data_IF_850368830930
#
_entry.id   IF_850368830930
#
_cell.length_a   1.000
_cell.length_b   1.000
_cell.length_c   1.000
_cell.angle_alpha   90.00
_cell.angle_beta   90.00
_cell.angle_gamma   90.00
#
_symmetry.space_group_name_H-M   'P 1'
#
loop_
_entity.id
_entity.type
_entity.pdbx_description
1 polymer ?
#
# COMPACT_ATOMS: atom_id res chain seq x y z
N UNK A 1 -2.69 -28.32 28.21
CA UNK A 1 -1.42 -27.03 28.08
C UNK A 1 -1.04 -27.75 26.30
N UNK A 2 -0.88 -27.10 25.75
CA UNK A 2 -0.49 -26.89 24.40
C UNK A 2 0.52 -26.91 23.74
N UNK A 3 1.14 -27.85 22.77
CA UNK A 3 2.42 -27.53 22.17
C UNK A 3 2.12 -26.77 20.98
N UNK A 4 2.59 -25.47 21.28
CA UNK A 4 2.34 -24.43 19.87
C UNK A 4 4.22 -24.18 19.56
N UNK A 5 3.55 -23.56 18.08
CA UNK A 5 5.08 -23.53 16.87
C UNK A 5 4.96 -21.94 16.86
N UNK A 6 5.63 -21.00 16.86
CA UNK A 6 5.70 -19.45 16.31
C UNK A 6 6.85 -20.08 15.76
N UNK A 7 6.54 -19.88 14.47
CA UNK A 7 7.17 -20.09 12.80
C UNK A 7 6.90 -18.86 12.43
N UNK A 8 8.45 -18.24 11.97
CA UNK A 8 8.34 -16.85 10.58
C UNK A 8 9.61 -17.09 10.14
N UNK A 9 9.18 -16.88 8.48
CA UNK A 9 9.86 -17.02 7.27
C UNK A 9 9.52 -15.98 6.79
N UNK A 10 10.91 -15.37 6.04
CA UNK A 10 10.03 -14.18 5.40
C UNK A 10 9.19 -14.20 4.20
N UNK A 11 8.40 -15.25 3.63
CA UNK A 11 7.67 -15.48 2.78
C UNK A 11 6.50 -15.63 3.37
N UNK A 12 6.14 -15.92 4.65
CA UNK A 12 4.92 -16.52 4.79
C UNK A 12 4.15 -14.98 6.30
N UNK A 13 5.52 -14.51 6.79
CA UNK A 13 5.73 -13.71 8.22
C UNK A 13 5.43 -14.74 9.23
N UNK A 14 4.83 -14.05 10.83
CA UNK A 14 4.44 -14.83 11.58
C UNK A 14 3.09 -15.58 11.59
N UNK A 15 3.28 -16.90 12.23
CA UNK A 15 2.14 -17.68 12.16
C UNK A 15 2.09 -18.29 13.46
N UNK A 16 1.80 -18.71 14.48
CA UNK A 16 1.36 -19.67 15.08
C UNK A 16 0.86 -20.96 14.97
N UNK A 17 1.42 -22.07 15.21
CA UNK A 17 0.88 -23.34 15.22
C UNK A 17 0.89 -24.05 16.18
N UNK A 18 0.07 -25.29 16.09
CA UNK A 18 -0.62 -26.22 17.25
C UNK A 18 -1.83 -25.41 17.99
N UNK A 19 -2.47 -24.64 17.33
CA UNK A 19 -3.31 -23.82 18.25
C UNK A 19 -4.81 -23.84 17.13
N UNK A 20 -6.02 -23.71 17.99
CA UNK A 20 -7.32 -23.10 17.27
C UNK A 20 -7.86 -21.75 17.91
N UNK A 21 -9.05 -22.21 17.35
CA UNK A 21 -9.46 -20.56 17.44
C UNK A 21 -10.14 -20.47 18.98
N UNK A 22 -10.40 -21.03 19.30
CA UNK A 22 -11.14 -21.52 20.82
C UNK A 22 -10.16 -22.67 22.40
N UNK A 23 -9.09 -22.75 21.64
CA UNK A 23 -8.29 -23.51 22.58
C UNK A 23 -7.32 -22.69 24.18
N UNK A 24 -7.97 -20.96 24.13
CA UNK A 24 -7.73 -20.58 24.93
C UNK A 24 -6.53 -19.61 25.02
N UNK A 25 -5.55 -19.86 23.61
CA UNK A 25 -4.74 -18.74 23.32
C UNK A 25 -4.90 -17.44 22.78
N UNK A 26 -6.20 -17.41 22.25
CA UNK A 26 -6.47 -16.22 21.55
C UNK A 26 -6.52 -15.11 22.29
N UNK A 27 -6.67 -15.29 23.73
CA UNK A 27 -6.63 -13.85 24.63
C UNK A 27 -5.54 -13.58 24.43
N UNK A 28 -4.33 -14.35 24.78
CA UNK A 28 -2.90 -13.73 24.63
C UNK A 28 -2.75 -13.25 23.33
N UNK A 29 -3.02 -14.00 22.45
CA UNK A 29 -2.30 -13.59 21.10
C UNK A 29 -3.12 -12.10 20.50
N UNK A 30 -4.30 -12.23 20.76
CA UNK A 30 -4.81 -10.73 20.35
C UNK A 30 -4.28 -9.61 21.23
N UNK A 31 -4.56 -10.34 22.58
CA UNK A 31 -3.45 -8.47 23.13
C UNK A 31 -1.91 -7.91 22.46
N UNK A 32 -1.07 -9.29 21.82
CA UNK A 32 -0.06 -8.85 21.18
C UNK A 32 -0.50 -8.87 19.62
N UNK A 33 -1.61 -8.44 19.45
CA UNK A 33 -2.00 -7.97 17.53
C UNK A 33 -1.96 -8.99 16.77
N UNK A 34 -2.22 -10.27 16.96
CA UNK A 34 -2.49 -11.58 15.93
C UNK A 34 -3.99 -11.73 16.04
N UNK A 35 -4.05 -12.21 14.43
CA UNK A 35 -5.36 -12.60 14.14
C UNK A 35 -5.48 -13.73 14.00
N UNK A 36 -6.77 -14.46 14.20
CA UNK A 36 -7.37 -16.29 13.89
C UNK A 36 -7.65 -15.55 12.02
N UNK A 37 -6.42 -15.86 11.36
CA UNK A 37 -7.08 -16.65 9.61
C UNK A 37 -7.64 -17.38 9.23
N UNK A 38 -9.00 -17.45 8.60
CA UNK A 38 -10.02 -18.56 8.46
C UNK A 38 -9.32 -19.59 7.66
N UNK A 39 -8.61 -18.83 6.43
CA UNK A 39 -7.93 -20.01 5.34
C UNK A 39 -6.97 -20.99 5.91
N UNK A 40 -6.13 -20.24 6.89
CA UNK A 40 -4.90 -20.84 7.22
C UNK A 40 -5.58 -21.30 8.44
N UNK A 41 -6.44 -21.47 9.34
CA UNK A 41 -6.65 -21.81 10.18
C UNK A 41 -5.54 -22.06 11.58
N UNK A 42 -5.20 -20.62 11.50
CA UNK A 42 -3.82 -20.39 12.50
C UNK A 42 -4.30 -19.07 12.70
N UNK A 43 -3.67 -19.01 13.80
CA UNK A 43 -2.88 -17.34 14.10
C UNK A 43 -2.17 -16.80 13.59
N UNK A 44 -2.20 -15.43 13.40
CA UNK A 44 -1.11 -15.14 12.04
C UNK A 44 -0.97 -13.50 12.56
N UNK A 45 0.64 -12.81 12.32
CA UNK A 45 0.44 -11.35 12.96
C UNK A 45 0.55 -10.38 11.84
N UNK A 46 -0.54 -9.44 11.77
CA UNK A 46 -0.81 -8.83 10.41
C UNK A 46 0.87 -8.38 9.90
N UNK A 47 0.86 -7.73 9.00
CA UNK A 47 2.32 -6.77 7.96
C UNK A 47 3.42 -7.37 8.31
N UNK A 48 3.85 -9.10 8.72
CA UNK A 48 4.54 -9.54 8.72
C UNK A 48 5.83 -9.93 7.70
N UNK A 49 4.68 -10.26 6.77
CA UNK A 49 4.97 -10.71 5.31
C UNK A 49 6.21 -10.09 4.84
N UNK A 50 6.92 -10.26 4.12
CA UNK A 50 7.87 -10.07 3.07
C UNK A 50 8.55 -9.01 4.24
N UNK A 51 9.31 -9.31 4.96
CA UNK A 51 10.08 -8.36 6.37
C UNK A 51 10.62 -9.19 7.29
N UNK A 52 11.92 -9.01 7.61
CA UNK A 52 12.26 -9.57 8.63
C UNK A 52 12.04 -9.87 9.92
N UNK A 53 12.51 -10.97 10.72
CA UNK A 53 11.44 -11.20 11.81
C UNK A 53 11.88 -9.53 13.04
N UNK A 54 10.89 -9.46 13.91
CA UNK A 54 10.85 -9.11 14.55
C UNK A 54 11.27 -9.72 15.80
N UNK A 55 12.34 -10.41 15.75
CA UNK A 55 12.33 -11.42 17.71
C UNK A 55 12.16 -10.73 18.36
N UNK A 56 12.21 -9.30 18.54
CA UNK A 56 12.27 -8.99 20.42
C UNK A 56 10.45 -9.14 20.13
N UNK A 57 9.55 -9.38 19.38
CA UNK A 57 8.31 -9.12 19.29
C UNK A 57 7.47 -10.73 19.32
N UNK A 58 7.88 -11.43 18.74
CA UNK A 58 8.13 -12.94 19.06
C UNK A 58 8.36 -13.34 19.98
N UNK A 59 9.61 -13.35 20.73
CA UNK A 59 9.85 -13.77 21.96
C UNK A 59 9.14 -13.28 22.82
N UNK A 60 8.96 -12.21 22.97
CA UNK A 60 7.36 -11.48 23.98
C UNK A 60 6.34 -11.89 23.76
N UNK A 61 6.04 -12.50 22.87
CA UNK A 61 4.33 -13.04 22.99
C UNK A 61 4.67 -14.86 23.25
N UNK A 62 5.74 -15.49 22.93
CA UNK A 62 6.12 -16.53 23.70
C UNK A 62 6.83 -16.76 24.90
N UNK A 63 7.19 -15.81 25.64
CA UNK A 63 7.22 -15.49 26.99
C UNK A 63 5.82 -15.42 27.52
N UNK A 64 5.03 -14.56 27.02
CA UNK A 64 3.41 -14.83 27.34
C UNK A 64 2.73 -15.51 26.92
N UNK A 65 2.49 -16.78 26.10
CA UNK A 65 1.88 -18.28 26.25
C UNK A 65 2.69 -19.03 26.90
N UNK A 66 4.25 -18.68 27.39
CA UNK A 66 4.67 -20.45 28.27
C UNK A 66 4.21 -19.31 29.43
N UNK A 67 4.10 -18.38 29.89
CA UNK A 67 3.45 -18.29 31.06
C UNK A 67 1.69 -18.21 31.20
N UNK A 68 1.16 -18.04 30.69
CA UNK A 68 -0.49 -19.02 30.23
C UNK A 68 0.11 -20.46 30.62
N UNK A 69 0.73 -21.36 30.49
CA UNK A 69 0.54 -22.54 31.10
C UNK A 69 0.81 -23.45 29.33
N UNK A 70 1.65 -22.79 28.37
CA UNK A 70 1.80 -23.55 27.39
C UNK A 70 3.36 -23.60 26.96
N UNK A 71 3.13 -24.57 26.36
CA UNK A 71 4.38 -25.29 25.39
C UNK A 71 4.90 -24.63 24.29
N UNK A 72 6.33 -23.63 24.29
CA UNK A 72 5.77 -22.91 22.52
C UNK A 72 7.38 -22.96 22.12
N UNK A 73 7.42 -23.61 21.56
CA UNK A 73 8.68 -23.47 20.63
C UNK A 73 8.85 -22.12 19.30
N UNK A 74 10.05 -21.93 18.86
CA UNK A 74 10.11 -21.11 18.13
C UNK A 74 10.93 -21.02 17.34
N UNK A 75 10.52 -21.27 15.57
CA UNK A 75 11.34 -21.71 14.16
C UNK A 75 11.65 -19.91 13.31
N UNK A 76 12.92 -19.55 13.43
CA UNK A 76 12.51 -18.13 13.44
C UNK A 76 13.88 -18.20 12.47
N UNK A 77 13.47 -18.03 10.65
CA UNK A 77 14.18 -17.73 9.54
C UNK A 77 14.47 -16.33 9.20
N UNK A 78 15.84 -16.47 9.56
CA UNK A 78 16.53 -14.53 9.33
C UNK A 78 16.58 -14.43 7.53
N UNK A 79 16.61 -15.57 6.90
CA UNK A 79 16.76 -14.93 5.69
C UNK A 79 15.92 -13.87 4.89
N UNK A 80 16.29 -13.65 3.90
CA UNK A 80 15.06 -12.28 3.15
C UNK A 80 14.37 -13.06 1.81
N UNK A 81 13.89 -13.37 1.05
CA UNK A 81 13.43 -13.21 -0.48
C UNK A 81 14.04 -12.10 -0.90
N UNK A 82 14.67 -12.26 -2.59
CA UNK A 82 14.98 -11.26 -2.90
C UNK A 82 13.87 -9.97 -3.50
N UNK A 83 14.28 -8.85 -3.62
CA UNK A 83 12.82 -8.23 -3.97
C UNK A 83 12.56 -8.28 -5.38
N UNK A 84 13.12 -8.83 -6.25
CA UNK A 84 12.16 -9.25 -7.54
C UNK A 84 11.02 -10.37 -7.05
N UNK A 85 11.34 -11.44 -6.51
CA UNK A 85 10.91 -12.19 -5.48
C UNK A 85 9.62 -11.77 -5.22
N UNK A 86 9.75 -11.07 -3.88
CA UNK A 86 8.91 -10.46 -3.63
C UNK A 86 7.72 -9.28 -4.41
N UNK A 87 8.27 -8.98 -5.35
CA UNK A 87 7.74 -7.80 -5.82
C UNK A 87 6.90 -8.31 -7.02
N UNK A 88 7.56 -9.82 -7.81
CA UNK A 88 6.58 -10.75 -8.43
C UNK A 88 5.71 -10.87 -7.93
N UNK A 89 5.32 -11.41 -6.83
CA UNK A 89 4.37 -12.49 -5.86
C UNK A 89 2.94 -11.07 -6.01
N UNK A 90 3.91 -9.52 -4.90
CA UNK A 90 3.19 -8.95 -4.88
C UNK A 90 1.85 -8.59 -6.02
N UNK A 91 2.76 -8.48 -7.44
CA UNK A 91 1.96 -7.95 -8.81
C UNK A 91 0.68 -9.17 -9.14
N UNK A 92 1.42 -10.46 -9.01
CA UNK A 92 0.37 -11.61 -9.26
C UNK A 92 -0.77 -11.42 -7.99
N UNK A 93 -0.49 -11.06 -6.32
CA UNK A 93 -1.55 -11.56 -6.00
C UNK A 93 -2.61 -9.73 -5.81
N UNK A 94 -1.74 -8.75 -6.80
CA UNK A 94 -2.36 -7.48 -6.94
C UNK A 94 -3.78 -7.99 -8.19
N UNK A 95 -3.15 -8.88 -9.37
CA UNK A 95 -3.63 -9.35 -10.19
C UNK A 95 -4.86 -10.04 -10.16
N UNK A 96 -4.63 -10.91 -9.12
CA UNK A 96 -5.66 -11.84 -8.51
C UNK A 96 -6.69 -11.29 -7.84
N UNK A 97 -6.54 -10.20 -7.21
CA UNK A 97 -7.09 -9.07 -6.81
C UNK A 97 -7.95 -8.09 -7.25
N UNK A 98 -7.32 -7.75 -8.53
CA UNK A 98 -8.05 -6.57 -9.35
C UNK A 98 -9.42 -7.70 -9.81
N UNK A 99 -9.10 -8.75 -10.70
CA UNK A 99 -9.64 -9.82 -11.05
C UNK A 99 -10.80 -9.98 -10.30
N UNK A 100 -10.80 -10.44 -9.04
CA UNK A 100 -11.36 -11.07 -8.35
C UNK A 100 -12.85 -9.69 -7.70
N UNK A 101 -12.33 -8.42 -8.08
CA UNK A 101 -12.94 -7.33 -7.88
C UNK A 101 -13.56 -6.75 -8.93
N UNK A 102 -13.15 -6.92 -10.09
CA UNK A 102 -13.93 -6.83 -10.90
C UNK A 102 -15.29 -7.59 -11.34
N UNK A 103 -14.96 -9.28 -11.72
CA UNK A 103 -15.86 -9.97 -11.31
C UNK A 103 -17.10 -9.85 -9.85
N UNK A 104 -16.21 -8.81 -9.58
CA UNK A 104 -17.73 -8.78 -8.36
C UNK A 104 -18.65 -7.55 -8.77
N UNK A 105 -17.80 -6.77 -9.45
CA UNK A 105 -17.92 -5.23 -9.92
C UNK A 105 -19.61 -5.57 -11.19
N UNK A 106 -18.99 -6.53 -11.80
CA UNK A 106 -20.13 -7.19 -12.61
C UNK A 106 -21.05 -7.79 -11.97
N UNK A 107 -21.09 -8.83 -11.14
CA UNK A 107 -22.33 -8.93 -10.35
C UNK A 107 -23.02 -8.08 -9.75
N UNK A 108 -22.67 -6.84 -9.12
CA UNK A 108 -22.66 -6.25 -8.49
C UNK A 108 -23.76 -4.93 -10.10
N UNK A 109 -23.33 -4.78 -11.05
CA UNK A 109 -23.79 -4.04 -12.29
C UNK A 109 -25.21 -5.08 -12.50
N UNK A 110 -25.13 -6.49 -12.67
CA UNK A 110 -26.29 -7.20 -13.36
C UNK A 110 -27.31 -7.11 -12.19
N UNK A 111 -27.30 -7.05 -10.70
CA UNK A 111 -27.98 -7.00 -9.99
C UNK A 111 -28.62 -5.36 -9.78
N UNK A 112 -27.65 -4.77 -10.07
CA UNK A 112 -28.56 -3.37 -10.40
C UNK A 112 -29.28 -3.06 -11.23
N UNK A 113 -29.05 -3.59 -12.86
CA UNK A 113 -29.47 -3.89 -13.68
C UNK A 113 -30.93 -4.23 -13.46
N UNK A 114 -31.32 -6.05 -12.98
CA UNK A 114 -32.16 -6.70 -12.68
C UNK A 114 -33.31 -5.66 -12.04
N UNK A 115 -32.58 -5.38 -10.54
CA UNK A 115 -33.32 -4.26 -9.33
C UNK A 115 -33.87 -2.74 -10.63
N UNK A 116 -33.65 -2.38 -11.34
CA UNK A 116 -33.59 -1.27 -11.77
C UNK A 116 -34.72 -1.79 -12.51
N UNK A 117 -35.12 -2.70 -13.62
CA UNK A 117 -36.16 -3.19 -14.44
C UNK A 117 -37.09 -3.73 -13.14
N UNK A 118 -36.71 -3.83 -12.37
CA UNK A 118 -38.09 -4.17 -11.04
C UNK A 118 -38.67 -3.11 -10.88
N UNK A 119 -37.80 -1.74 -10.65
CA UNK A 119 -38.50 -0.47 -10.04
C UNK A 119 -39.16 -0.28 -11.76
N UNK A 120 -38.73 0.01 -12.55
CA UNK A 120 -39.50 0.29 -14.14
C UNK A 120 -40.90 -0.54 -14.06
N UNK A 121 -40.95 -1.76 -14.26
CA UNK A 121 -42.13 -2.19 -13.55
C UNK A 121 -42.95 -2.02 -12.61
N UNK A 122 -42.13 -1.39 -11.38
CA UNK A 122 -43.18 -1.09 -10.62
C UNK A 122 -43.87 0.29 -10.60
N UNK A 123 -43.23 1.13 -11.71
CA UNK A 123 -43.56 2.15 -12.41
C UNK A 123 -44.85 2.19 -13.16
N UNK A 124 -44.56 1.14 -14.05
CA UNK A 124 -45.11 1.25 -15.43
C UNK A 124 -46.54 0.53 -14.51
N UNK A 125 -47.02 -0.20 -13.35
CA UNK A 125 -47.89 -0.70 -12.71
C UNK A 125 -49.04 0.38 -11.99
N UNK A 126 -48.81 1.62 -12.06
CA UNK A 126 -49.20 2.80 -11.31
C UNK A 126 -50.09 3.45 -12.22
N UNK A 127 -51.28 4.07 -12.07
CA UNK A 127 -52.43 4.58 -12.65
C UNK A 127 -51.46 5.13 -13.36
N UNK A 128 -51.96 5.66 -14.61
CA UNK A 128 -52.07 6.38 -15.60
C UNK A 128 -52.32 7.52 -15.67
N UNK A 129 -51.14 9.23 -16.06
CA UNK A 129 -51.42 10.05 -15.76
C UNK A 129 -51.31 10.45 -14.33
N UNK A 130 -50.97 9.54 -13.10
CA UNK A 130 -51.08 9.79 -11.65
C UNK A 130 -52.09 10.69 -11.41
N UNK A 131 -53.20 9.84 -11.42
CA UNK A 131 -54.59 9.69 -10.74
C UNK A 131 -54.68 9.86 -9.64
N UNK A 132 -55.23 11.10 -8.84
CA UNK A 132 -55.50 10.92 -7.47
C UNK A 132 -56.06 9.27 -6.64
N UNK A 133 -55.53 9.69 -5.68
CA UNK A 133 -56.36 8.26 -4.73
C UNK A 133 -57.59 8.42 -4.00
N UNK A 134 -58.25 7.94 -4.64
CA UNK A 134 -59.84 7.75 -4.44
C UNK A 134 -59.75 7.42 -2.86
N UNK A 135 -59.86 7.97 -1.82
CA UNK A 135 -60.16 7.57 -0.59
C UNK A 135 -61.81 7.35 -0.31
N UNK A 136 -61.87 6.20 0.51
CA UNK A 136 -62.94 5.69 0.29
C UNK A 136 -63.37 4.78 -0.63
N UNK A 137 -63.27 4.43 -1.53
CA UNK A 137 -63.38 3.67 -2.92
C UNK A 137 -62.92 1.83 -2.54
N UNK A 138 -63.41 1.08 -3.34
CA UNK A 138 -62.89 -0.33 -2.88
C UNK A 138 -61.37 -0.51 -3.49
N UNK A 139 -60.91 0.58 -4.62
CA UNK A 139 -59.28 0.51 -5.46
C UNK A 139 -58.16 1.23 -4.23
N UNK A 140 -58.93 2.03 -3.14
CA UNK A 140 -58.03 2.51 -2.60
C UNK A 140 -56.66 2.09 -2.22
N UNK A 141 -56.85 0.85 -1.47
CA UNK A 141 -55.86 -0.09 -0.93
C UNK A 141 -54.86 -0.50 -2.29
N UNK A 142 -55.65 -0.99 -3.00
CA UNK A 142 -54.72 -1.12 -4.52
C UNK A 142 -53.88 0.13 -4.37
N UNK A 143 -54.43 0.75 -4.70
CA UNK A 143 -53.65 2.25 -5.14
C UNK A 143 -52.32 2.37 -4.30
N UNK A 144 -52.29 2.26 -3.07
CA UNK A 144 -51.61 2.79 -1.56
C UNK A 144 -50.41 1.75 -1.91
N UNK A 145 -51.15 0.65 -2.41
CA UNK A 145 -49.96 -0.58 -2.39
C UNK A 145 -48.90 -0.42 -3.46
N UNK A 146 -49.47 0.08 -4.42
CA UNK A 146 -49.12 0.18 -5.76
C UNK A 146 -48.10 1.47 -5.78
N UNK A 147 -47.68 2.17 -5.19
CA UNK A 147 -47.22 3.29 -4.96
C UNK A 147 -46.42 2.87 -3.77
N UNK A 148 -46.40 2.50 -2.88
CA UNK A 148 -45.43 1.74 -1.87
C UNK A 148 -44.40 0.82 -2.48
N UNK A 149 -44.95 -0.22 -3.29
CA UNK A 149 -44.00 -1.12 -4.02
C UNK A 149 -43.31 0.05 -5.16
N UNK A 150 -43.89 0.79 -5.98
CA UNK A 150 -42.68 1.50 -7.17
C UNK A 150 -41.81 2.36 -5.56
N UNK A 151 -42.06 2.75 -4.80
CA UNK A 151 -41.06 3.67 -4.00
C UNK A 151 -40.23 2.78 -3.42
N UNK A 152 -40.57 1.19 -2.98
CA UNK A 152 -39.77 0.32 -1.83
C UNK A 152 -38.62 -0.14 -3.24
N UNK A 153 -39.42 0.02 -4.66
CA UNK A 153 -38.64 -0.62 -6.04
C UNK A 153 -37.74 0.67 -6.20
N UNK A 154 -37.82 1.81 -6.56
CA UNK A 154 -36.96 2.84 -6.53
C UNK A 154 -36.23 2.86 -5.33
N UNK A 155 -36.00 2.99 -4.17
CA UNK A 155 -35.11 2.77 -3.39
C UNK A 155 -33.87 1.73 -3.19
N UNK A 156 -34.72 0.28 -3.57
CA UNK A 156 -33.64 -0.63 -3.86
C UNK A 156 -33.30 -0.71 -4.53
N UNK A 157 -33.73 0.31 -6.17
CA UNK A 157 -32.52 0.27 -7.01
C UNK A 157 -31.70 1.42 -6.75
N UNK A 158 -31.46 2.76 -6.06
CA UNK A 158 -30.53 3.44 -5.90
C UNK A 158 -29.67 3.00 -4.87
N UNK A 159 -29.90 1.98 -4.17
CA UNK A 159 -28.92 1.29 -3.10
C UNK A 159 -28.41 0.26 -3.96
N UNK A 160 -28.64 -0.37 -5.07
CA UNK A 160 -28.00 -1.65 -5.86
C UNK A 160 -26.83 -0.48 -6.80
N UNK A 161 -27.77 0.35 -7.73
CA UNK A 161 -26.91 1.05 -8.16
C UNK A 161 -25.31 1.89 -7.72
N UNK A 162 -25.72 2.52 -6.45
CA UNK A 162 -24.60 2.69 -5.34
C UNK A 162 -23.41 1.53 -5.23
N UNK A 163 -24.39 0.46 -5.03
CA UNK A 163 -23.48 -0.61 -4.42
C UNK A 163 -22.52 -1.10 -5.66
N UNK A 164 -23.07 -0.91 -6.75
CA UNK A 164 -22.48 -1.14 -8.27
C UNK A 164 -21.37 -0.27 -8.88
N UNK A 165 -21.58 1.40 -8.31
CA UNK A 165 -20.67 2.43 -8.41
C UNK A 165 -19.42 1.94 -7.70
N UNK A 166 -19.55 1.67 -6.69
CA UNK A 166 -18.94 1.58 -5.62
C UNK A 166 -17.80 -0.09 -5.92
N UNK A 167 -18.46 -0.88 -6.43
CA UNK A 167 -17.54 -2.22 -6.72
C UNK A 167 -17.03 -1.87 -7.83
N UNK A 168 -17.75 -1.12 -8.88
CA UNK A 168 -16.60 -0.91 -9.74
C UNK A 168 -15.49 0.41 -9.85
N UNK A 169 -15.55 1.38 -8.60
CA UNK A 169 -14.87 2.17 -8.22
C UNK A 169 -13.47 1.16 -8.03
N UNK A 170 -13.44 0.44 -7.15
CA UNK A 170 -12.96 -0.71 -5.97
C UNK A 170 -12.33 -1.54 -7.10
N UNK A 171 -12.57 -1.78 -8.43
CA UNK A 171 -12.20 -2.89 -9.20
C UNK A 171 -10.91 -2.03 -10.12
N UNK A 172 -11.28 -1.01 -9.91
CA UNK A 172 -10.24 0.55 -11.19
C UNK A 172 -9.41 0.53 -10.08
N UNK A 173 -9.47 0.84 -9.05
CA UNK A 173 -8.23 1.17 -7.97
C UNK A 173 -7.52 -0.37 -7.56
N UNK A 174 -8.35 -1.43 -7.67
CA UNK A 174 -7.35 -2.40 -7.52
C UNK A 174 -6.18 -2.63 -9.29
N UNK A 175 -6.94 -2.33 -10.06
CA UNK A 175 -6.23 -2.55 -10.99
C UNK A 175 -4.69 -1.50 -11.57
N UNK A 176 -5.09 -0.22 -11.10
CA UNK A 176 -3.86 0.54 -11.20
C UNK A 176 -3.39 0.34 -10.15
N UNK A 177 -3.31 -0.68 -9.04
CA UNK A 177 -2.05 -0.91 -8.11
C UNK A 177 -0.89 -0.63 -8.49
N UNK A 178 -0.41 -1.70 -9.31
CA UNK A 178 0.36 -2.08 -9.51
C UNK A 178 1.47 -0.86 -10.31
N UNK A 179 0.28 -0.15 -11.49
CA UNK A 179 1.06 0.92 -11.36
C UNK A 179 1.54 2.39 -10.80
N UNK A 180 0.41 2.54 -10.29
CA UNK A 180 0.99 3.99 -8.97
C UNK A 180 2.09 3.05 -7.45
N UNK A 181 2.16 1.72 -8.14
CA UNK A 181 3.34 1.06 -6.64
C UNK A 181 4.67 1.65 -7.75
N UNK A 182 5.13 1.32 -9.14
CA UNK A 182 5.86 1.77 -10.12
C UNK A 182 6.06 2.94 -11.03
N UNK A 183 4.85 3.70 -10.61
CA UNK A 183 4.68 5.32 -10.89
C UNK A 183 6.56 5.89 -10.52
N UNK A 184 6.94 6.59 -11.56
CA UNK A 184 8.34 6.72 -11.92
C UNK A 184 9.37 7.71 -10.32
N UNK A 185 8.17 8.40 -10.02
CA UNK A 185 7.93 9.24 -8.58
C UNK A 185 8.12 8.51 -7.30
N UNK A 186 7.51 7.64 -7.30
CA UNK A 186 7.40 6.57 -6.71
C UNK A 186 8.76 6.05 -6.46
N UNK A 187 9.19 5.26 -7.52
CA UNK A 187 10.33 4.50 -7.68
C UNK A 187 11.68 5.59 -7.24
N UNK A 188 11.68 6.61 -7.76
CA UNK A 188 12.94 7.32 -7.08
C UNK A 188 12.70 7.57 -5.56
N UNK A 189 11.76 8.33 -4.81
CA UNK A 189 11.32 8.44 -3.95
C UNK A 189 11.78 7.19 -2.87
N UNK A 190 11.39 5.74 -3.17
CA UNK A 190 12.17 4.40 -2.73
C UNK A 190 13.81 4.32 -2.41
N UNK A 191 14.27 4.42 -3.52
CA UNK A 191 15.64 4.39 -3.76
C UNK A 191 16.11 5.81 -3.09
N UNK A 192 15.96 6.67 -2.91
CA UNK A 192 16.43 7.64 -2.00
C UNK A 192 16.31 7.14 -0.68
N UNK A 193 15.20 6.44 0.04
CA UNK A 193 14.47 6.11 1.20
C UNK A 193 15.86 4.99 1.21
N UNK A 194 16.19 3.89 0.40
CA UNK A 194 16.37 2.73 0.63
C UNK A 194 18.10 3.00 1.17
N UNK A 195 18.71 4.03 -0.48
CA UNK A 195 20.07 4.80 0.26
C UNK A 195 20.20 5.57 1.66
N UNK A 196 19.01 6.04 1.93
CA UNK A 196 18.94 6.82 3.31
C UNK A 196 19.11 5.78 4.47
N UNK A 197 18.18 4.89 4.43
CA UNK A 197 18.30 3.88 5.44
C UNK A 197 19.67 2.81 5.34
N UNK A 198 20.32 2.53 4.42
CA UNK A 198 21.95 1.80 3.83
C UNK A 198 22.66 2.26 4.75
N UNK A 199 22.54 3.83 4.49
CA UNK A 199 24.00 4.92 5.39
C UNK A 199 23.58 5.17 6.45
N UNK A 200 22.12 5.00 6.94
CA UNK A 200 21.89 4.83 8.67
C UNK A 200 22.65 3.55 9.22
N UNK A 201 22.04 2.08 8.62
CA UNK A 201 22.71 1.02 8.85
C UNK A 201 24.08 1.10 9.08
N UNK A 202 25.04 1.43 7.82
CA UNK A 202 26.36 1.34 7.93
C UNK A 202 26.91 2.35 9.22
N UNK A 203 26.28 3.67 9.18
CA UNK A 203 26.76 4.80 10.49
C UNK A 203 26.79 3.98 11.49
N UNK A 204 25.61 3.52 11.54
CA UNK A 204 25.27 2.24 13.08
C UNK A 204 25.83 1.17 13.60
N UNK A 205 26.98 0.39 12.41
CA UNK A 205 27.37 -0.34 12.00
C UNK A 205 28.72 -0.26 12.29
N UNK A 206 29.68 0.59 11.84
CA UNK A 206 30.83 1.30 12.34
C UNK A 206 30.84 2.71 13.68
N UNK A 207 30.10 3.35 13.53
CA UNK A 207 30.48 3.87 14.97
C UNK A 207 30.53 5.16 14.25
N UNK A 208 30.04 6.23 15.02
CA UNK A 208 29.84 7.84 14.63
C UNK A 208 29.96 8.59 15.60
N UNK A 209 30.45 9.99 15.07
CA UNK A 209 30.82 10.86 16.63
C UNK A 209 29.26 12.01 16.34
N UNK A 210 28.46 12.36 17.18
CA UNK A 210 27.57 13.58 17.04
C UNK A 210 28.27 14.74 17.57
N UNK A 211 27.91 16.00 16.84
CA UNK A 211 28.57 17.28 17.02
C UNK A 211 29.85 17.22 17.09
N UNK A 212 30.72 16.81 16.29
CA UNK A 212 32.25 16.75 16.19
C UNK A 212 32.80 18.12 16.46
N UNK A 213 31.75 19.15 15.95
CA UNK A 213 32.70 20.32 16.31
C UNK A 213 32.15 21.76 17.60
N UNK A 214 31.63 20.25 18.41
CA UNK A 214 30.84 20.87 19.51
C UNK A 214 31.67 20.92 21.00
N UNK A 215 31.33 21.52 22.22
CA UNK A 215 31.86 20.64 23.53
C UNK A 215 30.86 19.72 23.84
N UNK A 216 29.79 19.43 23.33
CA UNK A 216 28.67 18.31 23.62
C UNK A 216 29.16 17.33 22.67
N UNK A 217 30.18 16.63 22.38
CA UNK A 217 30.84 15.64 21.33
C UNK A 217 30.29 14.47 22.16
N UNK A 218 29.28 13.71 21.40
CA UNK A 218 29.35 11.89 21.50
C UNK A 218 29.80 11.46 20.45
N UNK A 219 30.22 10.46 21.38
CA UNK A 219 30.98 9.32 20.57
C UNK A 219 30.02 8.30 20.78
N UNK A 220 29.30 7.57 19.60
CA UNK A 220 28.87 6.50 19.67
C UNK A 220 29.32 5.27 18.88
N UNK A 221 30.00 4.23 19.96
CA UNK A 221 30.70 3.28 19.51
C UNK A 221 29.74 1.85 18.65
N UNK A 222 30.49 1.40 17.72
CA UNK A 222 29.84 0.45 16.79
C UNK A 222 29.23 -0.55 17.09
N UNK A 223 28.15 -0.81 16.28
CA UNK A 223 27.17 -2.02 16.86
C UNK A 223 28.39 -2.89 17.76
N UNK A 224 27.98 -4.23 18.52
CA UNK A 224 28.30 -5.60 18.81
C UNK A 224 26.87 -6.46 18.77
N UNK A 225 27.74 -7.08 18.97
CA UNK A 225 26.39 -8.50 19.66
C UNK A 225 25.41 -8.57 18.15
N UNK A 226 24.29 -9.25 18.73
CA UNK A 226 23.02 -9.45 17.88
C UNK A 226 22.13 -8.33 17.63
N UNK A 227 22.72 -6.68 18.07
CA UNK A 227 22.56 -5.78 17.38
C UNK A 227 23.01 -5.40 16.07
N UNK A 228 24.39 -5.97 16.54
CA UNK A 228 25.45 -6.06 14.69
C UNK A 228 24.57 -6.74 14.24
N UNK A 229 24.72 -7.75 14.11
CA UNK A 229 24.19 -8.95 13.54
C UNK A 229 22.39 -8.27 12.89
N UNK A 230 21.46 -8.25 13.68
CA UNK A 230 20.34 -7.47 13.06
C UNK A 230 20.53 -5.79 12.00
N UNK A 231 21.59 -5.02 12.27
CA UNK A 231 21.43 -4.53 11.61
C UNK A 231 22.61 -4.55 9.95
N UNK A 232 23.10 -5.54 10.25
CA UNK A 232 23.70 -6.47 8.88
C UNK A 232 22.46 -6.67 7.95
N UNK A 233 22.06 -7.60 8.10
CA UNK A 233 20.27 -8.17 8.00
C UNK A 233 19.81 -6.87 6.98
N UNK A 234 19.18 -5.75 8.31
CA UNK A 234 19.11 -5.27 7.43
C UNK A 234 19.48 -3.97 6.52
N UNK A 235 21.10 -4.42 6.50
CA UNK A 235 21.41 -3.65 5.02
C UNK A 235 21.59 -4.17 4.19
N UNK A 236 21.96 -5.58 4.11
CA UNK A 236 21.97 -6.34 3.26
C UNK A 236 19.93 -7.06 2.36
N UNK A 237 18.86 -6.37 3.47
CA UNK A 237 18.00 -6.72 2.53
C UNK A 237 17.82 -5.15 2.02
N UNK A 238 18.04 -4.20 2.83
CA UNK A 238 17.89 -3.09 1.76
C UNK A 238 18.93 -2.54 0.46
N UNK A 239 19.82 -3.07 1.21
CA UNK A 239 20.77 -3.16 -0.45
C UNK A 239 20.20 -4.08 -1.85
N UNK A 240 19.67 -5.26 -1.52
CA UNK A 240 18.75 -5.69 -2.37
C UNK A 240 17.58 -4.96 -2.98
N UNK A 241 17.32 -4.63 -1.90
CA UNK A 241 15.53 -3.85 -2.56
C UNK A 241 16.17 -2.17 -3.53
N UNK A 242 17.45 -2.08 -3.21
CA UNK A 242 18.04 -0.52 -3.44
C UNK A 242 18.51 -1.37 -5.09
N UNK A 243 19.08 -2.17 -5.24
CA UNK A 243 19.64 -2.65 -6.59
C UNK A 243 18.60 -3.06 -7.62
N UNK A 244 17.38 -3.37 -6.92
CA UNK A 244 16.36 -3.85 -7.86
C UNK A 244 15.73 -2.58 -8.44
N UNK A 245 14.95 -1.78 -7.17
CA UNK A 245 14.73 -0.55 -7.85
C UNK A 245 15.54 0.58 -8.73
N UNK A 246 16.51 0.85 -8.72
CA UNK A 246 17.55 1.10 -9.38
C UNK A 246 17.78 0.92 -10.80
N UNK A 247 18.15 -0.54 -10.66
CA UNK A 247 17.31 -1.55 -12.12
C UNK A 247 16.01 -0.84 -12.71
N UNK A 248 14.75 -1.19 -11.95
CA UNK A 248 13.37 -0.63 -12.62
C UNK A 248 13.59 0.65 -13.27
N UNK A 249 14.32 1.65 -12.08
CA UNK A 249 14.46 3.03 -12.52
C UNK A 249 15.03 3.19 -13.98
N UNK A 250 16.07 2.65 -14.03
CA UNK A 250 17.02 2.13 -15.08
C UNK A 250 16.50 1.62 -16.48
N UNK A 251 15.40 0.87 -16.16
CA UNK A 251 14.42 0.19 -17.59
C UNK A 251 13.15 1.48 -17.92
N UNK A 252 12.77 1.89 -16.86
CA UNK A 252 11.81 3.48 -16.81
C UNK A 252 12.86 4.70 -17.91
N UNK A 253 13.68 4.55 -17.79
CA UNK A 253 14.25 6.12 -18.39
C UNK A 253 15.01 5.35 -19.63
N UNK A 254 15.49 4.02 -20.12
CA UNK A 254 15.34 3.46 -21.19
C UNK A 254 14.35 3.02 -22.31
N UNK A 255 12.78 3.27 -21.16
CA UNK A 255 11.67 3.43 -21.63
C UNK A 255 11.37 4.30 -22.21
N UNK A 256 11.72 5.67 -21.59
CA UNK A 256 11.75 7.11 -21.91
C UNK A 256 9.88 7.64 -21.03
N UNK A 257 9.76 6.41 -19.84
CA UNK A 257 8.60 6.59 -18.69
C UNK A 257 9.30 8.11 -18.11
N UNK A 258 10.37 8.23 -17.76
CA UNK A 258 11.14 9.34 -17.17
C UNK A 258 12.59 10.00 -17.22
N UNK A 259 12.82 10.70 -17.45
CA UNK A 259 14.55 11.04 -17.43
C UNK A 259 15.54 11.10 -16.87
N UNK A 260 17.09 10.77 -16.53
CA UNK A 260 17.48 10.62 -15.70
C UNK A 260 18.49 11.76 -15.27
N UNK A 261 17.49 12.52 -14.76
CA UNK A 261 17.21 14.11 -14.58
C UNK A 261 18.23 13.72 -12.93
N UNK A 262 19.38 14.96 -12.97
CA UNK A 262 20.47 14.53 -11.84
C UNK A 262 20.92 15.56 -11.43
N UNK A 263 22.22 15.89 -10.50
CA UNK A 263 22.72 17.62 -10.69
C UNK A 263 23.96 17.75 -11.86
N UNK A 264 24.00 16.09 -12.71
CA UNK A 264 25.03 16.03 -13.66
C UNK A 264 24.26 16.66 -15.04
N UNK A 265 23.08 15.96 -15.14
CA UNK A 265 22.50 16.32 -16.36
C UNK A 265 21.96 17.67 -16.83
N UNK A 266 21.38 18.15 -15.74
CA UNK A 266 20.89 19.49 -15.88
C UNK A 266 21.60 20.84 -15.24
N UNK A 267 21.72 21.69 -15.93
CA UNK A 267 22.38 22.70 -15.39
C UNK A 267 21.74 24.29 -15.19
N UNK A 268 21.94 24.89 -14.53
CA UNK A 268 21.16 26.25 -14.27
C UNK A 268 20.66 27.15 -15.67
N UNK A 269 20.02 27.42 -15.75
CA UNK A 269 19.38 27.75 -16.84
C UNK A 269 18.48 27.10 -17.86
N UNK A 270 19.07 25.73 -17.94
CA UNK A 270 17.90 24.63 -18.03
C UNK A 270 16.52 24.92 -17.77
N UNK A 271 15.47 24.31 -19.03
CA UNK A 271 14.14 24.13 -18.97
C UNK A 271 13.78 22.42 -18.69
N UNK A 272 12.80 22.26 -17.73
CA UNK A 272 12.10 21.14 -16.84
C UNK A 272 10.73 21.53 -16.72
N UNK A 273 10.37 19.93 -16.88
CA UNK A 273 8.66 19.96 -16.87
C UNK A 273 8.49 18.82 -15.33
N UNK A 274 7.71 19.50 -14.73
CA UNK A 274 7.74 18.75 -13.55
C UNK A 274 5.86 18.78 -13.03
N UNK A 275 5.61 17.54 -12.80
CA UNK A 275 3.82 16.72 -12.63
C UNK A 275 3.46 17.28 -13.77
N UNK A 276 3.78 17.32 -14.66
CA UNK A 276 2.77 17.68 -15.77
C UNK A 276 2.66 19.37 -15.86
N UNK A 277 2.99 19.99 -15.41
CA UNK A 277 3.17 21.67 -15.70
C UNK A 277 3.80 21.80 -16.86
N UNK A 278 3.80 23.20 -16.74
CA UNK A 278 4.70 23.77 -17.69
C UNK A 278 6.08 23.66 -18.02
N UNK A 279 7.19 24.09 -18.93
CA UNK A 279 8.80 24.24 -18.71
C UNK A 279 8.88 25.56 -17.77
N UNK A 280 9.39 25.44 -16.93
CA UNK A 280 10.25 25.88 -15.78
C UNK A 280 11.54 26.29 -16.00
N UNK A 281 11.83 27.42 -15.40
CA UNK A 281 13.54 27.40 -15.41
C UNK A 281 13.86 27.34 -14.44
N UNK A 282 15.59 26.18 -14.43
CA UNK A 282 16.23 25.93 -13.49
C UNK A 282 17.32 27.23 -12.64
N UNK A 283 16.99 27.59 -11.35
CA UNK A 283 17.96 28.44 -11.02
C UNK A 283 18.73 27.81 -10.37
N UNK A 284 18.71 27.14 -9.49
CA UNK A 284 19.53 26.26 -8.66
C UNK A 284 19.86 24.81 -8.82
N UNK A 285 20.96 24.59 -8.54
CA UNK A 285 21.23 22.68 -8.76
C UNK A 285 21.76 22.80 -7.92
N UNK A 286 20.90 21.42 -6.76
CA UNK A 286 21.82 21.00 -5.07
C UNK A 286 21.97 18.99 -5.69
N UNK A 287 22.49 18.50 -4.66
CA UNK A 287 23.38 17.50 -5.23
C UNK A 287 22.20 16.30 -5.15
N UNK A 288 20.73 17.08 -4.59
CA UNK A 288 19.20 15.73 -4.45
C UNK A 288 18.38 16.50 -4.71
N UNK A 289 18.13 17.98 -5.13
CA UNK A 289 17.29 19.00 -5.45
C UNK A 289 17.46 20.01 -6.15
N UNK A 290 16.47 20.42 -7.14
CA UNK A 290 17.04 21.45 -7.72
C UNK A 290 15.57 22.80 -7.28
N UNK A 291 16.08 24.22 -7.42
CA UNK A 291 15.23 25.24 -7.42
C UNK A 291 14.94 25.64 -9.28
N UNK A 292 13.55 25.48 -9.14
CA UNK A 292 12.68 26.20 -10.72
C UNK A 292 12.26 27.09 -9.77
N UNK A 293 12.32 28.49 -10.88
CA UNK A 293 10.91 29.50 -11.37
C UNK A 293 9.88 29.05 -11.93
N UNK A 294 8.98 28.74 -11.39
CA UNK A 294 7.55 28.85 -11.37
C UNK A 294 7.18 29.90 -11.62
N UNK A 295 5.73 29.84 -13.19
CA UNK A 295 5.51 30.91 -13.89
C UNK A 295 4.11 31.40 -13.20
N UNK A 296 4.14 30.54 -11.91
CA UNK A 296 2.50 31.13 -10.61
C UNK A 296 3.08 31.21 -9.66
N UNK A 297 4.23 31.44 -8.98
CA UNK A 297 4.77 32.24 -7.92
C UNK A 297 6.16 32.72 -8.54
N UNK A 298 6.28 34.12 -7.25
CA UNK A 298 7.14 35.19 -7.46
C UNK A 298 8.15 34.30 -6.93
N UNK A 299 8.53 33.25 -6.40
CA UNK A 299 9.87 32.79 -5.87
C UNK A 299 10.34 31.25 -6.30
N UNK A 300 11.44 30.61 -6.50
CA UNK A 300 12.00 29.80 -6.88
C UNK A 300 11.05 28.62 -5.83
N UNK A 301 10.44 27.59 -6.52
CA UNK A 301 9.98 25.93 -5.50
C UNK A 301 11.35 24.80 -5.99
N UNK A 302 11.36 24.55 -4.79
CA UNK A 302 12.28 23.35 -4.80
C UNK A 302 11.73 21.70 -4.78
N UNK A 303 12.14 21.26 -6.05
CA UNK A 303 11.83 19.67 -5.90
C UNK A 303 12.88 18.59 -6.20
N UNK A 304 12.51 17.18 -6.09
CA UNK A 304 13.53 16.80 -6.61
C UNK A 304 13.73 15.96 -7.69
N UNK A 305 14.81 15.46 -7.72
CA UNK A 305 15.15 15.42 -9.41
C UNK A 305 14.56 13.91 -10.08
N UNK A 306 13.53 12.79 -8.93
CA UNK A 306 12.63 11.81 -9.32
C UNK A 306 11.81 12.97 -9.66
N UNK A 307 11.43 14.02 -9.27
CA UNK A 307 9.97 14.92 -9.75
C UNK A 307 9.94 15.55 -11.26
N UNK A 308 11.20 15.43 -12.29
CA UNK A 308 11.28 15.84 -13.17
C UNK A 308 10.85 14.61 -14.18
N UNK A 309 10.10 14.87 -15.00
CA UNK A 309 9.37 14.23 -16.42
C UNK A 309 9.72 14.96 -17.51
N UNK A 310 10.72 16.28 -17.77
CA UNK A 310 11.41 16.42 -18.99
C UNK A 310 12.37 17.45 -18.69
N UNK A 311 13.63 17.46 -19.79
CA UNK A 311 14.56 18.15 -19.54
C UNK A 311 14.62 18.61 -20.84
N UNK A 312 15.11 19.90 -20.99
CA UNK A 312 15.59 20.79 -21.97
C UNK A 312 16.90 21.50 -21.85
N UNK A 313 18.12 21.03 -23.02
CA UNK A 313 19.39 22.31 -22.69
C UNK A 313 19.04 22.86 -22.97
N UNK A 314 19.31 24.17 -22.54
CA UNK A 314 19.22 25.88 -22.97
C UNK A 314 20.80 26.04 -23.36
N UNK A 315 21.52 25.20 -23.03
CA UNK A 315 23.06 25.24 -23.38
C UNK A 315 23.73 25.43 -24.83
N UNK A 316 23.91 25.57 -25.72
CA UNK A 316 24.20 24.81 -27.01
C UNK A 316 25.79 24.09 -27.30
N UNK A 317 25.33 23.01 -27.51
CA UNK A 317 26.64 21.62 -27.88
C UNK A 317 27.96 22.27 -27.38
#
# INVERSE_FOLDING_TARGET
MAELTITHTHAEGTIVHGTSRDDGTGTTLKQHGYRWGRSITAWYKPHTRDRLPDTYRIEGVAAALRTAGHNVELDIDHSFRTAADVEADKAARATDRADALDAKADRKADAATRVDAMHERAVAALPEGGEPIKVGHHSERRHRNAIDKAWRALGASVQADKAATEAARRARIAADATDRRNAPVTVANRIDKLAADIRDYTRKLDGHTRHPRSPYRETIPAATGDYRDRLTRMRAEAENQHAYWTAVRAQQIADGLTTDASRNTIKVGDLVRIKGRDWEAVTKTNAKTLDVQSRHMPFPIRYTYGEVTAHKSTHAV
#
